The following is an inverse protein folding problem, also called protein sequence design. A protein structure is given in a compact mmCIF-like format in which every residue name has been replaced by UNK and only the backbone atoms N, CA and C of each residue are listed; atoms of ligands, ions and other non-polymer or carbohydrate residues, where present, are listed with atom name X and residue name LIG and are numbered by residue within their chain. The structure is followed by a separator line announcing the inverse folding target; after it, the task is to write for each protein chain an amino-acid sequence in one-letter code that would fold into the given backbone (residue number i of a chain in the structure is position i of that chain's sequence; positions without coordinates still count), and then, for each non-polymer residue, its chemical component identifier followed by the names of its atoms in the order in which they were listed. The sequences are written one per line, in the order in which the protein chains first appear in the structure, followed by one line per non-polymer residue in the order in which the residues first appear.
data_IF_625942154589
#
_entry.id   IF_625942154589
#
_cell.length_a   1.000
_cell.length_b   1.000
_cell.length_c   1.000
_cell.angle_alpha   90.00
_cell.angle_beta   90.00
_cell.angle_gamma   90.00
#
_symmetry.space_group_name_H-M   'P 1'
#
loop_
_entity.id
_entity.type
_entity.pdbx_description
1 polymer ?
#
# COMPACT_ATOMS: atom_id res chain seq x y z
N UNK A 1 1.52 -30.04 53.33
CA UNK A 1 1.18 -31.07 51.59
C UNK A 1 1.48 -29.55 50.88
N UNK A 2 2.58 -29.17 50.11
CA UNK A 2 2.32 -27.99 49.36
C UNK A 2 2.09 -27.76 48.02
N UNK A 3 1.17 -26.95 47.90
CA UNK A 3 0.24 -26.64 46.84
C UNK A 3 0.96 -25.84 45.62
N UNK A 4 1.49 -26.75 44.71
CA UNK A 4 1.96 -26.04 43.62
C UNK A 4 0.83 -25.24 42.52
N UNK A 5 1.10 -23.90 42.70
CA UNK A 5 0.41 -22.84 41.69
C UNK A 5 0.45 -23.26 40.35
N UNK A 6 -0.73 -23.35 39.33
CA UNK A 6 -0.18 -22.84 37.97
C UNK A 6 0.22 -21.84 37.32
N UNK A 7 1.55 -21.97 36.50
CA UNK A 7 1.91 -20.98 36.23
C UNK A 7 1.28 -21.02 34.68
N UNK A 8 1.51 -20.01 34.07
CA UNK A 8 1.03 -19.79 32.40
C UNK A 8 0.03 -18.61 32.14
N UNK A 9 0.98 -17.36 32.56
CA UNK A 9 0.24 -16.34 31.58
C UNK A 9 1.78 -15.81 30.45
N UNK A 10 1.25 -16.13 29.86
CA UNK A 10 2.72 -15.62 28.68
C UNK A 10 3.02 -13.50 29.03
N UNK A 11 3.48 -13.37 29.91
CA UNK A 11 3.79 -11.45 29.72
C UNK A 11 4.94 -11.99 28.62
N UNK A 12 4.34 -10.91 27.70
CA UNK A 12 5.27 -10.26 26.43
C UNK A 12 6.38 -9.23 27.31
N UNK A 13 7.62 -10.09 27.17
CA UNK A 13 9.12 -9.47 27.66
C UNK A 13 9.51 -9.02 26.58
N UNK A 14 9.07 -7.76 25.72
CA UNK A 14 9.70 -6.68 24.78
C UNK A 14 10.32 -5.67 26.04
N UNK A 15 11.10 -6.08 26.54
CA UNK A 15 12.10 -4.50 27.43
C UNK A 15 13.05 -4.52 26.09
N UNK A 16 12.22 -2.84 25.42
CA UNK A 16 12.86 -2.18 24.49
C UNK A 16 14.38 -1.47 25.42
N UNK A 17 15.44 -1.63 25.45
CA UNK A 17 16.35 -0.91 25.86
C UNK A 17 16.53 0.20 25.49
N UNK A 18 15.99 1.23 26.40
CA UNK A 18 16.29 2.48 25.42
C UNK A 18 17.58 3.14 25.60
N UNK A 19 18.31 2.69 25.04
CA UNK A 19 19.47 3.37 24.97
C UNK A 19 20.36 3.59 23.99
N UNK A 20 19.48 3.77 22.80
CA UNK A 20 20.04 4.47 21.06
C UNK A 20 19.22 5.29 20.75
N UNK A 21 18.91 6.64 21.43
CA UNK A 21 18.18 7.91 21.31
C UNK A 21 18.56 8.73 20.24
N UNK A 22 19.70 8.12 19.12
CA UNK A 22 20.67 8.74 18.54
C UNK A 22 20.20 8.77 16.43
N UNK A 23 19.44 6.94 16.61
CA UNK A 23 19.71 6.70 15.39
C UNK A 23 18.03 6.69 15.70
N UNK A 24 17.08 7.45 14.88
CA UNK A 24 15.46 6.93 14.53
C UNK A 24 16.47 6.27 13.25
N UNK A 25 16.32 4.79 13.25
CA UNK A 25 16.55 3.79 12.81
C UNK A 25 16.15 4.29 11.30
N UNK A 26 17.16 4.49 10.31
CA UNK A 26 17.11 5.14 9.03
C UNK A 26 16.15 3.99 8.44
N UNK A 27 16.27 2.35 9.02
CA UNK A 27 15.33 2.02 8.61
C UNK A 27 13.55 2.23 8.62
N UNK A 28 13.51 2.69 9.61
CA UNK A 28 12.29 2.93 9.83
C UNK A 28 11.43 4.44 9.48
N UNK A 29 12.44 5.40 9.01
CA UNK A 29 12.55 6.49 7.92
C UNK A 29 12.01 6.19 6.46
N UNK A 30 13.05 5.05 5.98
CA UNK A 30 12.76 4.24 4.84
C UNK A 30 10.90 4.15 4.53
N UNK A 31 11.12 2.93 5.91
CA UNK A 31 9.63 2.44 5.79
C UNK A 31 8.65 3.59 6.14
N UNK A 32 8.39 4.54 7.06
CA UNK A 32 7.47 5.69 6.66
C UNK A 32 7.65 6.14 5.49
N UNK A 33 8.98 6.82 5.26
CA UNK A 33 8.52 7.67 3.24
C UNK A 33 7.58 6.03 2.66
N UNK A 34 7.79 4.70 2.42
CA UNK A 34 7.21 3.67 1.85
C UNK A 34 5.81 4.01 2.09
N UNK A 35 5.37 3.70 3.46
CA UNK A 35 3.82 3.96 3.60
C UNK A 35 3.11 5.19 3.32
N UNK A 36 3.60 6.50 2.70
CA UNK A 36 3.24 7.44 1.94
C UNK A 36 2.83 7.00 0.62
N UNK A 37 3.21 5.98 -0.03
CA UNK A 37 3.02 5.49 -1.58
C UNK A 37 1.60 5.36 -1.29
N UNK A 38 0.84 5.44 -2.77
CA UNK A 38 -0.30 4.87 -3.38
C UNK A 38 -0.20 3.97 -3.16
N UNK A 39 -0.08 2.75 -3.13
CA UNK A 39 0.27 1.35 -3.12
C UNK A 39 -0.40 1.12 -1.06
N UNK A 40 0.02 2.06 -0.59
CA UNK A 40 -0.84 1.55 0.80
C UNK A 40 -1.88 2.00 1.26
N UNK A 41 -2.06 4.08 0.61
CA UNK A 41 -3.46 4.22 0.83
C UNK A 41 -4.22 3.46 0.53
N UNK A 42 -3.98 2.77 -1.06
CA UNK A 42 -5.58 2.03 -1.11
C UNK A 42 -5.77 0.68 0.10
N UNK A 43 -4.95 0.34 0.75
CA UNK A 43 -5.04 -0.76 1.58
C UNK A 43 -6.53 -0.18 3.03
N UNK A 44 -5.91 1.76 3.16
CA UNK A 44 -6.13 2.46 3.58
C UNK A 44 -7.52 2.77 3.79
N UNK A 45 -8.15 2.85 2.13
CA UNK A 45 -9.12 3.19 1.20
C UNK A 45 -10.00 2.32 1.43
N UNK A 46 -9.22 0.52 1.79
CA UNK A 46 -10.41 -0.44 1.38
C UNK A 46 -10.90 -0.32 2.95
N UNK A 47 -9.98 0.02 4.10
CA UNK A 47 -10.98 -0.26 5.15
C UNK A 47 -12.05 1.11 5.29
N UNK A 48 -12.00 2.34 4.76
CA UNK A 48 -12.61 3.32 4.84
C UNK A 48 -14.24 2.75 4.49
N UNK A 49 -13.83 1.89 3.08
CA UNK A 49 -14.83 1.44 2.52
C UNK A 49 -15.81 0.19 3.36
N UNK A 50 -15.06 -0.63 4.00
CA UNK A 50 -15.96 -1.68 4.89
C UNK A 50 -16.27 -0.56 6.13
N UNK A 51 -15.89 0.49 6.75
CA UNK A 51 -16.29 1.22 7.65
C UNK A 51 -18.26 1.92 6.95
N UNK A 52 -17.93 2.34 5.85
CA UNK A 52 -18.95 2.71 5.37
C UNK A 52 -19.77 2.10 4.70
N UNK A 53 -19.76 0.43 4.65
CA UNK A 53 -20.49 -0.57 4.24
C UNK A 53 -21.00 -0.99 5.64
N UNK A 54 -20.17 -1.22 7.19
CA UNK A 54 -21.20 -1.36 8.23
C UNK A 54 -21.72 -0.30 8.40
N UNK A 55 -21.45 1.11 8.00
CA UNK A 55 -22.84 2.11 8.71
C UNK A 55 -24.48 2.07 7.92
N UNK A 56 -23.52 1.84 7.09
CA UNK A 56 -24.51 1.67 5.46
C UNK A 56 -25.29 0.38 6.06
N UNK A 57 -25.06 -0.77 6.38
CA UNK A 57 -25.53 -1.78 7.25
C UNK A 57 -26.49 -1.63 8.12
N UNK A 58 -25.90 -0.96 8.83
CA UNK A 58 -26.46 -0.77 10.50
C UNK A 58 -27.92 0.57 9.94
N UNK A 59 -27.91 1.27 8.97
CA UNK A 59 -28.59 2.19 8.81
C UNK A 59 -29.75 1.81 8.26
N UNK A 60 -29.83 0.57 7.39
CA UNK A 60 -30.45 -0.49 6.28
C UNK A 60 -32.20 -0.60 6.64
N UNK A 61 -32.12 -0.69 8.02
CA UNK A 61 -33.53 -0.97 8.38
C UNK A 61 -34.36 0.66 8.24
N UNK A 62 -33.87 1.75 7.68
CA UNK A 62 -34.11 3.24 6.91
C UNK A 62 -34.73 2.58 5.69
N UNK A 63 -34.61 1.76 4.53
CA UNK A 63 -34.95 1.18 3.57
C UNK A 63 -36.53 0.44 3.64
N UNK A 64 -36.83 0.25 5.08
CA UNK A 64 -38.26 -0.21 5.03
C UNK A 64 -39.01 1.03 5.01
N UNK A 65 -38.73 2.89 5.49
CA UNK A 65 -39.36 3.62 5.24
C UNK A 65 -39.34 4.20 3.58
N UNK A 66 -40.67 4.56 2.67
CA UNK A 66 -40.45 4.99 1.61
C UNK A 66 -41.76 5.92 1.56
N UNK A 67 -41.44 7.07 0.71
CA UNK A 67 -42.35 8.17 0.45
C UNK A 67 -42.06 8.38 -0.58
N UNK A 68 -43.22 8.02 -1.60
CA UNK A 68 -43.37 8.53 -3.03
C UNK A 68 -44.60 9.52 -3.41
N UNK A 69 -43.87 10.55 -4.09
CA UNK A 69 -45.17 11.53 -4.73
C UNK A 69 -45.26 11.43 -6.25
N UNK A 70 -46.86 11.32 -6.37
CA UNK A 70 -47.02 10.94 -7.76
C UNK A 70 -47.67 12.51 -8.32
N UNK A 71 -47.18 13.04 -9.25
CA UNK A 71 -47.56 14.44 -9.89
C UNK A 71 -48.14 13.83 -11.28
N UNK A 72 -49.68 13.82 -10.97
CA UNK A 72 -50.60 13.15 -12.17
C UNK A 72 -51.33 14.79 -12.87
N UNK A 73 -51.08 15.02 -14.29
CA UNK A 73 -51.76 16.13 -15.17
C UNK A 73 -53.22 15.97 -15.46
N UNK A 74 -53.52 14.92 -15.41
CA UNK A 74 -54.75 14.52 -15.54
C UNK A 74 -56.23 15.18 -14.73
N UNK A 75 -56.12 15.70 -13.27
CA UNK A 75 -56.14 16.08 -12.24
C UNK A 75 -55.78 17.56 -12.15
N UNK A 76 -54.83 18.11 -13.20
CA UNK A 76 -55.09 19.61 -12.81
C UNK A 76 -56.62 20.25 -14.34
N UNK A 77 -56.39 19.20 -15.02
CA UNK A 77 -57.09 19.63 -16.65
C UNK A 77 -58.75 19.71 -16.25
N UNK A 78 -58.94 19.14 -15.52
CA UNK A 78 -60.70 18.79 -14.73
C UNK A 78 -61.31 20.05 -13.83
N UNK A 79 -60.24 20.63 -13.30
CA UNK A 79 -60.57 21.55 -12.25
C UNK A 79 -60.81 23.07 -13.19
N UNK A 80 -60.23 22.74 -14.42
CA UNK A 80 -60.53 24.55 -15.37
C UNK A 80 -61.28 23.91 -16.89
N UNK A 81 -62.05 22.74 -16.91
CA UNK A 81 -62.87 22.51 -17.81
C UNK A 81 -64.45 22.58 -16.94
N UNK A 82 -65.18 23.12 -16.48
CA UNK A 82 -66.43 23.18 -15.99
C UNK A 82 -67.02 23.97 -17.73
N UNK A 83 -67.57 22.88 -18.09
CA UNK A 83 -68.94 23.52 -19.38
C UNK A 83 -69.34 22.59 -20.06
N UNK A 84 -70.45 21.06 -19.71
CA UNK A 84 -71.05 20.60 -20.01
C UNK A 84 -72.32 19.61 -19.39
N UNK A 85 -73.19 20.55 -18.71
CA UNK A 85 -74.74 19.81 -17.73
C UNK A 85 -75.17 18.51 -18.58
N UNK A 86 -75.01 18.23 -19.65
CA UNK A 86 -76.18 17.65 -20.67
C UNK A 86 -74.97 16.21 -21.02
N UNK A 87 -73.84 16.18 -20.79
CA UNK A 87 -73.23 14.65 -20.86
C UNK A 87 -73.59 13.69 -20.00
N UNK A 88 -74.14 12.33 -20.57
CA UNK A 88 -74.38 11.57 -19.50
C UNK A 88 -72.46 10.13 -19.29
N UNK A 89 -71.89 10.40 -20.02
CA UNK A 89 -70.81 9.90 -19.39
C UNK A 89 -69.53 11.15 -18.70
N UNK A 90 -70.09 12.28 -18.39
CA UNK A 90 -69.70 13.36 -17.44
C UNK A 90 -69.74 12.49 -16.04
N UNK A 91 -69.10 11.58 -15.56
CA UNK A 91 -68.66 11.27 -14.21
C UNK A 91 -67.81 12.20 -13.72
N UNK A 92 -68.27 13.04 -13.19
CA UNK A 92 -68.43 14.31 -12.39
C UNK A 92 -68.08 13.73 -10.61
N UNK A 93 -66.99 12.71 -10.99
CA UNK A 93 -66.20 12.60 -9.48
C UNK A 93 -65.18 12.44 -9.74
N UNK A 94 -64.48 13.75 -9.18
CA UNK A 94 -63.01 14.17 -9.48
C UNK A 94 -62.38 12.77 -8.78
N UNK A 95 -61.76 12.05 -9.59
CA UNK A 95 -60.85 10.64 -9.48
C UNK A 95 -59.73 11.09 -8.48
N UNK A 96 -59.96 11.79 -7.00
CA UNK A 96 -59.28 12.48 -6.49
C UNK A 96 -58.05 11.30 -5.93
N UNK A 97 -56.69 11.43 -7.10
CA UNK A 97 -55.63 10.46 -6.84
C UNK A 97 -54.94 10.90 -5.90
N UNK A 98 -54.51 10.29 -5.08
CA UNK A 98 -53.28 10.73 -3.96
C UNK A 98 -52.20 11.42 -4.53
N UNK A 99 -51.78 12.31 -4.30
CA UNK A 99 -50.76 13.24 -4.67
C UNK A 99 -49.49 12.85 -3.61
N UNK A 100 -49.51 11.94 -2.62
CA UNK A 100 -48.43 11.37 -2.01
C UNK A 100 -48.68 10.52 -1.44
N UNK A 101 -48.02 9.37 -1.37
CA UNK A 101 -47.96 8.22 -0.83
C UNK A 101 -47.57 7.45 -0.14
N UNK A 102 -47.48 7.07 0.97
CA UNK A 102 -46.61 6.82 2.83
C UNK A 102 -46.87 5.00 2.70
N UNK A 103 -45.40 4.38 1.99
CA UNK A 103 -45.57 3.06 2.50
C UNK A 103 -44.51 2.52 3.09
N UNK A 104 -44.78 1.54 3.82
CA UNK A 104 -44.20 0.71 4.77
C UNK A 104 -44.01 -0.70 4.32
N UNK A 105 -42.76 -1.39 4.03
CA UNK A 105 -42.94 -2.80 3.65
C UNK A 105 -41.89 -3.23 4.43
N UNK A 106 -42.40 -4.25 5.05
CA UNK A 106 -41.60 -5.30 6.21
C UNK A 106 -41.87 -6.47 5.38
N UNK A 107 -40.57 -7.18 5.33
CA UNK A 107 -40.73 -8.49 4.56
C UNK A 107 -40.54 -9.08 6.50
N UNK A 108 -40.93 -10.47 6.42
CA UNK A 108 -41.35 -11.77 7.18
C UNK A 108 -39.76 -11.86 7.88
N UNK A 109 -38.56 -11.80 7.04
CA UNK A 109 -37.32 -11.92 7.56
C UNK A 109 -36.40 -10.73 7.75
N UNK A 110 -37.35 -9.63 8.00
CA UNK A 110 -36.76 -8.48 7.69
C UNK A 110 -35.82 -7.98 9.06
N UNK A 111 -36.13 -8.43 10.24
CA UNK A 111 -34.83 -8.41 11.48
C UNK A 111 -33.51 -9.44 11.62
N UNK A 112 -34.04 -10.73 11.06
CA UNK A 112 -33.12 -11.56 10.84
C UNK A 112 -32.17 -11.31 9.71
N UNK A 113 -32.21 -10.81 8.50
CA UNK A 113 -31.17 -10.53 7.74
C UNK A 113 -30.65 -9.30 7.73
N UNK A 114 -31.23 -8.38 8.65
CA UNK A 114 -30.42 -7.08 8.65
C UNK A 114 -29.45 -7.46 9.80
N UNK A 115 -29.55 -8.73 11.14
CA UNK A 115 -28.49 -8.74 11.87
C UNK A 115 -28.14 -9.23 11.08
N UNK A 116 -28.15 -10.29 10.19
CA UNK A 116 -26.74 -11.02 9.57
C UNK A 116 -26.15 -10.38 8.89
N UNK A 117 -26.91 -9.29 7.83
CA UNK A 117 -25.76 -8.04 7.27
C UNK A 117 -25.18 -7.11 8.09
N UNK A 118 -25.54 -7.21 9.30
CA UNK A 118 -24.29 -6.49 9.95
C UNK A 118 -23.05 -7.04 10.45
N UNK A 119 -23.24 -8.52 10.95
CA UNK A 119 -22.45 -9.24 11.21
C UNK A 119 -21.55 -9.34 10.00
N UNK A 120 -22.09 -9.36 8.63
CA UNK A 120 -21.33 -9.83 7.34
C UNK A 120 -20.60 -9.08 7.06
N UNK A 121 -21.10 -7.03 7.29
CA UNK A 121 -20.38 -5.91 7.12
C UNK A 121 -19.23 -5.79 8.09
N UNK A 122 -19.16 -6.40 9.42
CA UNK A 122 -18.39 -6.06 10.44
C UNK A 122 -17.27 -7.02 10.15
N UNK A 123 -17.66 -8.11 9.89
CA UNK A 123 -16.13 -9.39 9.84
C UNK A 123 -15.78 -9.24 8.11
N UNK A 124 -16.42 -8.12 7.53
CA UNK A 124 -15.70 -7.80 6.08
C UNK A 124 -14.51 -6.47 6.87
N UNK A 125 -15.04 -6.13 7.76
CA UNK A 125 -14.06 -4.43 8.10
C UNK A 125 -12.97 -5.38 8.91
N UNK A 126 -13.41 -6.72 9.91
CA UNK A 126 -12.00 -6.90 10.23
C UNK A 126 -10.89 -7.59 9.25
N UNK A 127 -11.59 -8.48 8.35
CA UNK A 127 -10.90 -8.75 7.25
C UNK A 127 -9.93 -7.18 7.06
N UNK A 128 -10.47 -6.46 5.94
CA UNK A 128 -10.28 -5.11 5.86
C UNK A 128 -9.21 -4.35 6.61
N UNK A 129 -8.92 -4.67 7.52
CA UNK A 129 -7.85 -3.63 8.81
C UNK A 129 -6.73 -4.73 8.82
N UNK A 130 -7.18 -6.17 8.71
CA UNK A 130 -5.86 -7.39 8.58
C UNK A 130 -5.05 -7.23 7.06
N UNK A 131 -5.98 -7.15 6.48
CA UNK A 131 -4.99 -7.12 4.86
C UNK A 131 -4.53 -5.72 5.42
N UNK A 132 -4.85 -4.73 6.01
CA UNK A 132 -3.88 -3.60 5.77
C UNK A 132 -2.76 -3.85 6.88
N UNK A 133 -3.00 -4.46 7.40
CA UNK A 133 -2.02 -4.81 8.80
C UNK A 133 -0.94 -5.83 8.18
N UNK A 134 -1.89 -6.81 6.99
CA UNK A 134 -0.74 -7.56 6.38
C UNK A 134 0.43 -6.77 5.53
N UNK A 135 -0.80 -5.99 4.82
CA UNK A 135 0.13 -4.76 3.60
C UNK A 135 1.53 -4.02 4.27
N UNK A 136 1.07 -3.57 5.56
CA UNK A 136 2.09 -2.78 6.25
C UNK A 136 3.07 -3.45 6.00
N UNK A 137 3.22 -5.08 6.98
CA UNK A 137 4.18 -5.80 7.05
C UNK A 137 5.28 -6.37 5.65
N UNK A 138 4.31 -6.44 5.04
CA UNK A 138 4.64 -6.75 3.36
C UNK A 138 5.34 -5.50 3.12
N UNK A 139 4.93 -3.90 2.90
CA UNK A 139 5.68 -2.84 2.56
C UNK A 139 7.01 -2.72 3.21
N UNK A 140 6.75 -3.10 4.62
CA UNK A 140 8.04 -3.51 5.33
C UNK A 140 9.16 -4.23 5.45
N UNK A 141 8.76 -5.40 4.82
CA UNK A 141 9.68 -6.44 4.97
C UNK A 141 10.51 -6.10 3.49
N UNK A 142 9.39 -5.98 2.36
CA UNK A 142 10.21 -5.53 0.96
C UNK A 142 11.09 -3.98 0.90
N UNK A 143 11.11 -2.81 1.87
CA UNK A 143 11.50 -1.56 2.33
C UNK A 143 13.01 -2.10 2.79
N UNK A 144 12.69 -3.19 3.96
CA UNK A 144 14.12 -3.38 4.60
C UNK A 144 15.24 -4.59 3.74
N UNK A 145 14.79 -5.44 3.12
CA UNK A 145 15.12 -6.30 2.04
C UNK A 145 15.87 -5.51 0.97
N UNK A 146 15.22 -4.55 0.04
CA UNK A 146 16.02 -3.51 -0.85
C UNK A 146 16.75 -2.98 -0.18
N UNK A 147 16.59 -2.10 1.15
CA UNK A 147 17.77 -1.65 2.08
C UNK A 147 19.02 -2.15 2.36
N UNK A 148 19.00 -3.80 2.98
CA UNK A 148 20.04 -4.57 3.05
C UNK A 148 21.02 -4.99 1.35
N UNK A 149 19.44 -5.23 0.50
CA UNK A 149 20.47 -5.52 -1.29
C UNK A 149 21.76 -4.20 -2.02
N UNK A 150 20.54 -2.75 -1.06
CA UNK A 150 21.90 -2.06 -1.91
C UNK A 150 22.88 -1.37 -0.95
N UNK A 151 23.07 -1.69 0.55
CA UNK A 151 23.87 -1.27 0.99
C UNK A 151 24.96 -2.62 0.43
N UNK A 152 24.54 -3.80 0.16
CA UNK A 152 25.43 -5.02 -0.22
C UNK A 152 26.37 -4.66 -1.28
N UNK A 153 25.45 -4.22 -2.66
CA UNK A 153 25.71 -3.38 -3.81
C UNK A 153 26.45 -2.26 -3.56
N UNK A 154 26.96 -1.62 -2.66
CA UNK A 154 27.09 -0.13 -2.37
C UNK A 154 28.68 -0.93 -1.79
N UNK A 155 28.70 -1.66 -1.28
CA UNK A 155 29.66 -2.11 -0.42
C UNK A 155 30.55 -3.26 -1.52
N UNK A 156 30.13 -3.81 -2.52
CA UNK A 156 30.65 -4.35 -3.48
C UNK A 156 31.28 -3.46 -4.98
N UNK A 157 30.46 -2.48 -5.07
CA UNK A 157 31.09 -1.24 -5.63
C UNK A 157 32.56 -1.10 -5.27
N UNK A 158 32.51 -0.34 -4.10
CA UNK A 158 33.26 0.15 -3.40
C UNK A 158 34.88 -0.73 -3.16
N UNK A 159 34.39 -2.15 -3.19
CA UNK A 159 35.62 -3.09 -3.00
C UNK A 159 36.36 -3.45 -4.58
N UNK A 160 35.00 -3.56 -5.71
CA UNK A 160 35.91 -3.52 -6.84
C UNK A 160 36.44 -1.98 -7.44
N UNK A 161 36.10 -1.27 -6.69
CA UNK A 161 36.54 0.15 -7.32
C UNK A 161 38.35 -0.28 -6.31
N UNK A 162 38.15 -0.39 -5.12
CA UNK A 162 39.53 -0.14 -4.50
C UNK A 162 40.58 -1.84 -5.21
N UNK A 163 40.49 -2.66 -5.38
CA UNK A 163 41.04 -3.86 -6.06
C UNK A 163 41.13 -3.42 -7.79
N UNK A 164 40.85 -2.38 -8.71
CA UNK A 164 40.97 -1.71 -9.94
C UNK A 164 41.58 -0.72 -9.66
N UNK A 165 42.27 -0.16 -8.51
CA UNK A 165 43.06 0.80 -8.79
C UNK A 165 44.82 0.20 -7.88
N UNK A 166 44.56 -0.63 -7.63
CA UNK A 166 45.32 -1.87 -7.18
C UNK A 166 45.62 -2.31 -8.07
N UNK A 167 45.13 -3.29 -8.90
CA UNK A 167 45.46 -3.94 -10.64
C UNK A 167 45.92 -2.73 -11.78
N UNK A 168 45.26 -1.35 -11.50
CA UNK A 168 45.59 -0.14 -12.47
C UNK A 168 46.94 0.04 -11.97
N UNK A 169 47.33 -0.21 -10.73
CA UNK A 169 49.19 0.33 -10.12
C UNK A 169 49.98 -0.96 -10.82
N UNK A 170 49.66 -1.83 -10.53
CA UNK A 170 50.30 -3.09 -10.95
C UNK A 170 50.62 -2.90 -12.65
N UNK A 171 49.65 -2.68 -13.32
CA UNK A 171 49.48 -2.57 -14.58
C UNK A 171 50.31 -1.39 -15.08
N UNK A 172 50.51 -0.17 -14.62
CA UNK A 172 51.50 0.71 -15.04
C UNK A 172 53.02 0.19 -14.30
N UNK A 173 53.24 -0.70 -13.48
CA UNK A 173 54.40 -0.92 -13.14
C UNK A 173 55.10 -1.83 -14.01
N UNK A 174 54.18 -2.55 -14.28
CA UNK A 174 54.13 -4.39 -15.34
C UNK A 174 54.62 -3.71 -16.81
N UNK A 175 53.91 -2.73 -17.23
CA UNK A 175 53.69 -1.34 -18.33
C UNK A 175 55.69 -1.12 -18.66
N UNK A 176 55.98 -0.30 -17.49
CA UNK A 176 57.32 0.11 -17.26
C UNK A 176 58.28 -1.39 -17.41
N UNK A 177 58.20 -1.93 -16.05
CA UNK A 177 59.48 -3.20 -16.43
C UNK A 177 59.26 -4.10 -17.62
N UNK A 178 58.37 -4.02 -18.46
CA UNK A 178 58.14 -4.40 -19.95
C UNK A 178 58.86 -3.48 -21.02
N UNK A 179 58.50 -2.18 -20.94
CA UNK A 179 59.45 -1.07 -21.55
C UNK A 179 61.17 -1.00 -21.35
N UNK A 180 61.16 -1.13 -19.77
CA UNK A 180 62.46 -1.59 -19.41
C UNK A 180 63.38 -2.90 -19.79
N UNK A 181 62.63 -3.83 -20.42
CA UNK A 181 63.02 -4.91 -20.55
C UNK A 181 63.22 -6.15 -19.63
N UNK A 182 62.48 -5.53 -18.60
CA UNK A 182 63.15 -6.45 -17.32
C UNK A 182 62.08 -7.59 -17.15
N UNK A 183 60.82 -7.92 -17.73
CA UNK A 183 59.45 -8.98 -17.79
C UNK A 183 59.28 -8.78 -19.23
N UNK A 184 58.66 -10.32 -19.44
CA UNK A 184 58.28 -10.71 -20.77
C UNK A 184 57.14 -10.16 -21.49
N UNK A 185 56.79 -10.17 -22.95
CA UNK A 185 55.68 -9.49 -22.87
C UNK A 185 54.63 -10.35 -22.69
N UNK A 186 54.31 -11.85 -22.37
CA UNK A 186 53.53 -12.74 -21.88
C UNK A 186 53.45 -12.42 -20.37
N UNK A 187 54.12 -12.16 -19.60
CA UNK A 187 54.22 -11.96 -18.30
C UNK A 187 53.12 -10.44 -18.03
N UNK A 188 53.66 -9.63 -19.18
CA UNK A 188 53.54 -8.13 -19.06
C UNK A 188 51.29 -8.50 -19.65
N UNK A 189 51.19 -9.20 -20.40
CA UNK A 189 49.82 -9.55 -21.03
C UNK A 189 49.22 -9.57 -20.00
N UNK A 190 49.43 -10.62 -18.91
CA UNK A 190 48.84 -11.58 -17.76
C UNK A 190 48.19 -10.57 -17.00
N UNK A 191 49.04 -9.59 -16.78
CA UNK A 191 48.87 -8.58 -15.64
C UNK A 191 47.80 -7.51 -16.54
N UNK A 192 48.01 -7.03 -18.12
CA UNK A 192 46.93 -6.27 -18.57
C UNK A 192 45.66 -7.04 -18.83
N UNK A 193 45.38 -7.94 -19.03
CA UNK A 193 44.13 -9.01 -18.68
C UNK A 193 43.63 -9.06 -17.39
N UNK A 194 44.27 -9.16 -16.39
CA UNK A 194 43.55 -8.92 -15.22
C UNK A 194 43.37 -7.62 -14.60
N UNK A 195 44.03 -6.42 -14.88
CA UNK A 195 43.31 -5.05 -14.99
C UNK A 195 41.81 -4.66 -15.78
N UNK A 196 42.02 -5.38 -17.38
CA UNK A 196 41.01 -5.10 -17.88
C UNK A 196 39.19 -6.24 -17.09
N UNK A 197 40.15 -7.60 -17.38
CA UNK A 197 38.77 -8.38 -16.41
C UNK A 197 38.28 -7.47 -15.29
N UNK A 198 39.07 -6.80 -14.21
CA UNK A 198 38.69 -6.33 -13.09
C UNK A 198 38.00 -4.84 -13.53
N UNK A 199 37.99 -3.83 -14.62
CA UNK A 199 37.44 -2.95 -15.09
C UNK A 199 36.00 -3.59 -15.58
N UNK A 200 35.68 -4.51 -15.84
CA UNK A 200 34.31 -5.35 -16.89
C UNK A 200 33.76 -5.65 -15.40
N UNK A 201 34.04 -6.00 -13.76
CA UNK A 201 33.57 -6.24 -12.69
C UNK A 201 33.57 -5.01 -12.04
N UNK A 202 34.29 -4.11 -12.15
CA UNK A 202 33.93 -2.34 -11.49
C UNK A 202 32.63 -1.90 -11.92
N UNK A 203 32.70 -1.97 -13.54
CA UNK A 203 31.22 -1.49 -13.86
C UNK A 203 30.38 -2.66 -14.16
N UNK A 204 30.52 -3.88 -13.67
CA UNK A 204 29.06 -4.41 -13.50
C UNK A 204 28.49 -4.15 -11.72
N UNK A 205 29.57 -4.13 -11.08
CA UNK A 205 29.01 -3.54 -9.63
C UNK A 205 28.78 -2.35 -9.56
N UNK A 206 29.01 -1.88 -10.51
CA UNK A 206 28.13 0.07 -10.70
C UNK A 206 27.04 0.05 -11.01
N UNK A 207 26.97 -0.88 -12.09
CA UNK A 207 25.39 -0.94 -12.57
C UNK A 207 24.35 -1.46 -11.69
N UNK A 208 24.76 -2.74 -10.94
CA UNK A 208 24.42 -3.67 -9.52
C UNK A 208 23.85 -2.11 -8.89
N UNK A 209 24.32 -1.82 -8.18
CA UNK A 209 24.77 -0.65 -7.24
C UNK A 209 23.40 0.21 -7.71
N UNK A 210 23.65 0.60 -8.66
CA UNK A 210 22.92 1.89 -9.60
C UNK A 210 20.82 1.11 -9.28
N UNK A 211 21.45 0.13 -9.87
CA UNK A 211 19.74 -0.67 -9.87
C UNK A 211 19.08 -1.20 -8.45
N UNK A 212 19.92 -1.90 -7.90
CA UNK A 212 19.76 -1.45 -6.57
C UNK A 212 19.31 0.04 -5.78
N UNK A 213 19.87 0.56 -6.17
CA UNK A 213 19.79 2.01 -5.89
C UNK A 213 18.11 2.54 -5.90
N UNK A 214 17.91 2.42 -7.42
CA UNK A 214 16.29 2.56 -7.96
C UNK A 214 15.36 1.97 -7.58
N UNK A 215 15.75 0.53 -7.76
CA UNK A 215 14.43 -0.22 -6.83
C UNK A 215 14.15 0.28 -5.74
N UNK A 216 15.20 0.59 -4.67
CA UNK A 216 14.76 1.35 -3.11
C UNK A 216 13.88 2.23 -3.38
N UNK A 217 14.22 3.06 -3.97
CA UNK A 217 13.80 4.63 -4.54
C UNK A 217 12.44 4.48 -5.03
N UNK A 218 12.13 3.68 -5.91
CA UNK A 218 10.73 3.20 -5.87
C UNK A 218 9.31 2.63 -5.14
N UNK A 219 10.28 2.20 -4.25
CA UNK A 219 9.56 1.97 -2.75
C UNK A 219 9.17 3.27 -2.34
N UNK A 220 10.45 4.04 -1.44
CA UNK A 220 10.00 5.03 -0.77
C UNK A 220 9.81 6.31 -1.79
N UNK A 221 9.99 6.51 -2.85
CA UNK A 221 9.24 7.16 -3.98
C UNK A 221 10.24 8.98 -3.52
N UNK A 222 11.33 8.96 -3.01
CA UNK A 222 12.13 9.66 -2.62
C UNK A 222 13.90 9.57 -3.32
N UNK A 223 14.91 10.21 -3.68
CA UNK A 223 15.60 9.93 -3.64
C UNK A 223 17.02 9.38 -2.07
N UNK A 224 17.62 7.98 -2.61
CA UNK A 224 17.97 7.49 -1.18
C UNK A 224 19.02 8.82 -0.28
N UNK A 225 19.83 9.90 -1.07
CA UNK A 225 20.74 10.39 -1.05
C UNK A 225 20.50 11.35 -0.27
N UNK A 226 18.94 11.74 -0.08
CA UNK A 226 18.84 13.09 0.19
C UNK A 226 18.42 12.62 1.93
N UNK A 227 17.72 11.45 1.88
CA UNK A 227 17.33 10.51 3.32
C UNK A 227 18.38 10.34 4.16
N UNK A 228 19.40 9.70 3.89
CA UNK A 228 20.76 9.43 4.42
C UNK A 228 21.33 10.80 5.26
N UNK A 229 22.06 10.75 6.23
CA UNK A 229 22.54 12.02 6.47
C UNK A 229 23.72 12.09 5.83
N UNK A 230 23.71 13.46 5.22
CA UNK A 230 25.06 14.04 4.93
C UNK A 230 26.41 13.69 5.91
N UNK A 231 27.32 13.59 5.51
CA UNK A 231 28.13 13.08 6.21
C UNK A 231 29.22 14.52 6.61
#
# INVERSE_FOLDING_TARGET
AIAQNPAGRNASTYHSNLDTVKQVDIRERLVQLALQNPNYEIADRKVTIAERNLKKAKGSWLSAFSAAGNLNELSIKELNSSSNPNNPNNLNGGLFFPRYNFSLTLPFDFFSARSNDVKVARENMYIAEAEKNERYRTIRRDVLTRYEDFLMHKEKFDLHTRITQGEYTEYKLAEKDFADGTITAEAFKKVEVGYYNQLIAKAEAQRNFNVAKYELELLIGVNIDDVLPRK
#
